data_IF_291141571207
#
_entry.id   IF_291141571207
#
_cell.length_a   1.000
_cell.length_b   1.000
_cell.length_c   1.000
_cell.angle_alpha   90.00
_cell.angle_beta   90.00
_cell.angle_gamma   90.00
#
_symmetry.space_group_name_H-M   'P 1'
#
loop_
_entity.id
_entity.type
_entity.pdbx_description
1 polymer ?
#
# COMPACT_ATOMS: atom_id res chain seq x y z
N UNK A 1 10.17 1.34 -6.57
CA UNK A 1 11.41 0.88 -6.47
C UNK A 1 10.93 -0.55 -6.13
N UNK A 2 10.11 -1.03 -5.43
CA UNK A 2 9.69 -1.95 -4.65
C UNK A 2 10.82 -3.31 -3.94
N UNK A 3 11.80 -2.15 -3.14
CA UNK A 3 12.84 -2.44 -2.00
C UNK A 3 12.50 -3.29 -0.98
N UNK A 4 11.63 -3.88 -0.80
CA UNK A 4 10.65 -4.24 0.40
C UNK A 4 12.30 -4.85 1.23
N UNK A 5 12.62 -5.98 0.82
CA UNK A 5 13.52 -6.87 1.40
C UNK A 5 15.07 -5.96 1.44
N UNK A 6 15.30 -5.07 1.06
CA UNK A 6 16.45 -4.34 1.27
C UNK A 6 16.35 -2.98 2.38
N UNK A 7 15.69 -3.11 3.17
CA UNK A 7 15.15 -2.24 4.02
C UNK A 7 15.96 -0.52 4.17
N UNK A 8 15.19 0.06 2.98
CA UNK A 8 15.84 1.29 2.75
C UNK A 8 14.51 2.22 3.07
N UNK A 9 15.37 3.44 4.38
CA UNK A 9 14.16 4.17 4.07
C UNK A 9 15.33 5.52 4.96
N UNK A 10 14.78 6.73 5.12
CA UNK A 10 15.14 7.78 5.32
C UNK A 10 14.63 8.67 6.46
N UNK A 11 15.20 8.82 7.68
CA UNK A 11 14.44 9.83 8.79
C UNK A 11 14.88 11.13 8.50
N UNK A 12 14.03 12.64 8.31
CA UNK A 12 14.78 13.56 8.40
C UNK A 12 13.62 14.73 9.24
N UNK A 13 14.43 15.43 9.71
CA UNK A 13 14.28 16.73 10.64
C UNK A 13 14.73 17.99 10.58
N UNK A 14 13.29 18.46 10.67
CA UNK A 14 13.74 20.52 9.58
C UNK A 14 13.60 20.71 11.14
N UNK A 15 14.53 21.42 10.61
CA UNK A 15 15.34 22.49 12.20
C UNK A 15 15.25 23.76 11.69
N UNK A 16 14.58 24.77 12.78
CA UNK A 16 14.87 26.15 12.25
C UNK A 16 16.45 26.97 11.92
N UNK A 17 17.52 26.31 12.32
CA UNK A 17 18.79 26.78 11.46
C UNK A 17 19.46 25.66 12.02
N UNK A 18 20.65 25.59 10.37
CA UNK A 18 21.96 24.74 10.61
C UNK A 18 22.61 24.72 11.77
N UNK A 19 22.46 24.99 12.74
CA UNK A 19 23.08 24.90 13.93
C UNK A 19 22.62 23.89 15.11
N UNK A 20 21.44 23.89 15.04
CA UNK A 20 20.41 23.26 15.89
C UNK A 20 19.98 22.10 14.96
N UNK A 21 20.02 21.96 13.61
CA UNK A 21 20.01 20.54 12.67
C UNK A 21 21.24 19.77 12.79
N UNK A 22 22.49 20.12 13.01
CA UNK A 22 23.97 19.79 13.79
C UNK A 22 23.67 18.90 14.68
N UNK A 23 23.77 19.55 15.99
CA UNK A 23 22.91 18.83 17.32
C UNK A 23 22.06 17.91 17.36
N UNK A 24 21.17 18.26 16.40
CA UNK A 24 20.04 16.93 16.48
C UNK A 24 20.76 15.96 15.72
N UNK A 25 21.05 15.86 14.66
CA UNK A 25 21.62 14.36 13.76
C UNK A 25 22.88 14.34 14.47
N UNK A 26 24.10 14.99 15.14
CA UNK A 26 24.83 14.37 16.69
C UNK A 26 24.51 13.14 17.29
N UNK A 27 23.04 13.69 18.30
CA UNK A 27 21.97 12.76 18.48
C UNK A 27 21.72 11.43 18.16
N UNK A 28 21.14 11.66 16.35
CA UNK A 28 20.61 10.83 15.82
C UNK A 28 21.44 9.65 15.73
N UNK A 29 22.95 10.44 15.39
CA UNK A 29 24.07 9.48 15.00
C UNK A 29 24.31 8.55 16.32
N UNK A 30 24.44 8.88 17.41
CA UNK A 30 24.92 8.18 18.88
C UNK A 30 23.64 6.75 19.19
N UNK A 31 22.16 7.22 18.26
CA UNK A 31 21.04 6.54 18.82
C UNK A 31 21.52 5.59 17.96
N UNK A 32 21.46 5.77 16.56
CA UNK A 32 21.75 4.91 15.40
C UNK A 32 22.88 4.10 15.72
N UNK A 33 23.81 4.18 16.40
CA UNK A 33 25.20 3.49 16.77
C UNK A 33 24.89 2.37 17.91
N UNK A 34 24.22 2.93 18.68
CA UNK A 34 23.61 1.78 19.66
C UNK A 34 23.14 0.51 19.31
N UNK A 35 21.90 1.36 18.39
CA UNK A 35 21.16 0.17 17.88
C UNK A 35 21.07 -0.78 16.74
N UNK A 36 22.12 -0.53 16.01
CA UNK A 36 22.56 -1.49 15.16
C UNK A 36 23.90 -0.69 13.61
N UNK A 37 24.48 0.38 14.47
CA UNK A 37 25.84 0.79 14.01
C UNK A 37 25.89 1.61 12.91
N UNK A 38 25.10 0.98 11.69
CA UNK A 38 24.87 1.72 10.44
C UNK A 38 24.14 0.97 9.16
N UNK A 39 23.59 1.58 8.47
CA UNK A 39 22.71 1.12 7.93
C UNK A 39 22.82 0.68 6.70
N UNK A 40 22.63 -0.79 5.92
CA UNK A 40 22.52 -1.58 5.25
C UNK A 40 22.64 -0.81 3.84
N UNK A 41 23.63 -0.66 3.02
CA UNK A 41 24.76 0.25 2.09
C UNK A 41 23.54 -0.57 0.68
N UNK A 42 23.92 -1.64 0.08
CA UNK A 42 23.31 -2.32 -1.18
C UNK A 42 21.66 -1.53 -1.77
N UNK A 43 20.88 -1.07 -0.59
CA UNK A 43 19.22 -0.82 -1.58
C UNK A 43 19.49 0.74 -1.28
N UNK A 44 20.40 1.71 -0.28
CA UNK A 44 20.76 2.81 -0.77
C UNK A 44 21.65 2.86 -2.34
N UNK A 45 22.16 2.26 -2.91
CA UNK A 45 22.90 2.49 -3.84
C UNK A 45 22.06 2.06 -4.72
N UNK A 46 21.07 1.38 -5.07
CA UNK A 46 20.03 1.53 -5.83
C UNK A 46 19.36 2.51 -5.79
N UNK A 47 18.81 3.14 -4.73
CA UNK A 47 18.09 4.54 -4.86
C UNK A 47 18.75 5.26 -5.27
N UNK A 48 20.20 5.70 -4.99
CA UNK A 48 21.36 6.80 -5.56
C UNK A 48 20.93 6.73 -6.63
N UNK A 49 21.35 6.05 -6.82
CA UNK A 49 21.64 5.61 -8.67
C UNK A 49 20.62 5.54 -9.89
N UNK A 50 19.14 5.34 -9.19
CA UNK A 50 18.37 5.43 -9.96
C UNK A 50 17.93 7.30 -9.55
N UNK A 51 17.96 7.95 -8.77
CA UNK A 51 17.69 9.19 -8.34
C UNK A 51 18.45 10.13 -9.30
N UNK A 52 19.79 9.76 -9.12
CA UNK A 52 21.16 10.83 -9.61
C UNK A 52 20.81 10.85 -11.03
N UNK A 53 20.67 9.89 -11.86
CA UNK A 53 20.09 9.75 -13.23
C UNK A 53 18.83 10.37 -13.79
N UNK A 54 18.97 11.34 -14.67
CA UNK A 54 17.98 11.34 -15.03
C UNK A 54 17.05 10.91 -15.61
N UNK A 55 17.16 9.76 -16.21
CA UNK A 55 16.80 9.12 -17.28
C UNK A 55 15.80 7.83 -16.48
N UNK A 56 16.95 7.51 -15.50
CA UNK A 56 16.39 6.04 -14.68
C UNK A 56 15.36 6.85 -13.56
N UNK A 57 15.80 7.96 -13.20
CA UNK A 57 14.44 8.56 -12.24
C UNK A 57 13.01 8.53 -13.14
N UNK A 58 13.36 8.97 -14.45
CA UNK A 58 11.83 9.19 -15.01
C UNK A 58 11.23 8.07 -15.32
N UNK A 59 12.12 6.93 -15.67
CA UNK A 59 11.46 5.63 -15.81
C UNK A 59 10.82 5.32 -14.54
N UNK A 60 11.99 5.69 -13.23
CA UNK A 60 10.56 4.71 -12.07
C UNK A 60 9.60 5.81 -12.18
N UNK A 61 9.60 7.13 -11.96
CA UNK A 61 8.17 7.90 -11.82
C UNK A 61 7.18 7.47 -12.99
N UNK A 62 7.68 6.87 -13.83
CA UNK A 62 6.62 6.31 -14.99
C UNK A 62 5.97 4.82 -14.27
N UNK A 63 7.20 4.37 -13.69
CA UNK A 63 6.27 2.79 -13.00
C UNK A 63 5.69 2.67 -11.90
N UNK A 64 6.11 4.13 -11.06
CA UNK A 64 5.36 3.99 -9.98
C UNK A 64 3.60 4.79 -10.52
N UNK A 65 3.88 5.76 -11.55
CA UNK A 65 2.36 6.17 -11.99
C UNK A 65 1.90 4.82 -12.32
N UNK A 66 2.08 3.65 -13.63
CA UNK A 66 1.69 2.73 -13.19
C UNK A 66 1.16 1.58 -12.55
N UNK A 67 1.69 1.35 -11.53
CA UNK A 67 1.28 0.69 -10.61
C UNK A 67 0.41 1.21 -9.73
N UNK A 68 0.18 2.72 -9.37
CA UNK A 68 -0.76 3.22 -8.61
C UNK A 68 -2.37 3.59 -9.67
N UNK A 69 -2.14 3.91 -10.82
CA UNK A 69 -3.11 3.80 -11.93
C UNK A 69 -3.72 2.39 -11.74
N UNK A 70 -2.78 1.40 -11.72
CA UNK A 70 -3.64 -0.15 -11.21
C UNK A 70 -4.14 -0.29 -10.22
N UNK A 71 -3.66 0.14 -9.31
CA UNK A 71 -4.73 0.28 -7.91
C UNK A 71 -5.81 1.03 -8.02
N UNK A 72 -5.42 2.42 -8.82
CA UNK A 72 -7.32 3.08 -9.09
C UNK A 72 -8.21 2.20 -9.81
N UNK A 73 -7.62 1.12 -11.32
CA UNK A 73 -8.58 0.42 -11.75
C UNK A 73 -9.36 -0.75 -11.20
N UNK A 74 -8.43 -1.15 -9.94
CA UNK A 74 -8.54 -2.04 -9.56
C UNK A 74 -10.12 -1.81 -8.32
N UNK A 75 -9.64 -0.60 -7.84
CA UNK A 75 -11.07 -0.17 -7.23
C UNK A 75 -12.36 0.21 -7.80
N UNK A 76 -12.07 0.55 -8.90
CA UNK A 76 -12.65 1.29 -10.02
C UNK A 76 -14.05 -0.44 -9.93
N UNK A 77 -12.76 -1.22 -10.77
CA UNK A 77 -13.77 -2.21 -11.11
C UNK A 77 -14.29 -3.20 -9.79
N UNK A 78 -13.86 -3.31 -8.52
CA UNK A 78 -14.37 -3.79 -7.47
C UNK A 78 -15.80 -3.06 -7.00
N UNK A 79 -15.75 -2.17 -7.07
CA UNK A 79 -17.15 -1.00 -6.80
C UNK A 79 -18.01 -1.64 -7.51
N UNK A 80 -17.67 -1.27 -8.99
CA UNK A 80 -18.87 -1.45 -9.99
C UNK A 80 -19.12 -2.55 -9.81
N UNK A 81 -18.01 -3.79 -9.40
CA UNK A 81 -18.45 -5.22 -9.86
C UNK A 81 -19.32 -5.80 -8.76
N UNK A 82 -19.34 -4.78 -7.74
CA UNK A 82 -20.12 -5.39 -6.29
C UNK A 82 -21.70 -4.66 -6.71
N UNK A 83 -21.83 -3.46 -6.92
CA UNK A 83 -22.53 -2.64 -7.04
C UNK A 83 -23.41 -3.42 -8.36
N UNK A 84 -23.12 -3.34 -9.41
CA UNK A 84 -23.48 -4.38 -10.65
C UNK A 84 -23.85 -5.86 -9.91
N UNK A 85 -23.59 -6.51 -9.41
CA UNK A 85 -23.98 -7.63 -8.95
C UNK A 85 -25.49 -7.49 -8.02
N UNK A 86 -25.88 -6.19 -7.78
CA UNK A 86 -27.25 -5.91 -7.48
C UNK A 86 -27.17 -5.92 -6.09
N UNK A 87 -25.77 -5.19 -5.04
CA UNK A 87 -25.51 -4.99 -4.02
C UNK A 87 -25.98 -3.50 -3.44
N UNK A 88 -26.94 -3.54 -2.58
CA UNK A 88 -28.23 -2.32 -1.97
C UNK A 88 -27.00 -1.28 -1.33
N UNK A 89 -26.08 -1.63 -0.51
CA UNK A 89 -25.28 -1.06 0.14
C UNK A 89 -24.17 0.10 -0.74
N UNK A 90 -24.18 1.26 -0.42
CA UNK A 90 -22.62 1.82 -1.03
C UNK A 90 -21.80 1.99 -0.68
N UNK A 91 -20.78 1.54 -2.10
CA UNK A 91 -19.83 1.19 -1.90
C UNK A 91 -18.41 2.51 -2.24
N UNK A 92 -18.90 3.64 -2.33
CA UNK A 92 -17.46 4.84 -2.85
C UNK A 92 -16.54 5.06 -1.90
N UNK A 93 -16.35 4.33 -0.77
CA UNK A 93 -15.25 4.23 0.02
C UNK A 93 -14.62 3.38 -0.52
N UNK A 94 -14.57 2.54 -1.16
CA UNK A 94 -13.62 1.73 -2.35
C UNK A 94 -12.60 2.76 -2.76
N UNK A 95 -13.75 4.13 -3.81
CA UNK A 95 -13.08 4.27 -4.90
C UNK A 95 -12.34 5.71 -4.31
N UNK A 96 -12.81 5.94 -2.87
CA UNK A 96 -12.93 7.19 -2.38
C UNK A 96 -11.14 7.43 -1.17
N UNK A 97 -11.05 6.21 -1.05
CA UNK A 97 -9.83 5.94 -0.23
C UNK A 97 -8.34 5.55 -1.21
N UNK A 98 -7.52 6.09 -0.64
CA UNK A 98 -5.92 6.11 -1.46
C UNK A 98 -5.59 5.47 -0.90
N UNK A 99 -4.44 4.74 -1.98
CA UNK A 99 -3.37 3.86 -1.51
C UNK A 99 -3.61 2.22 -1.73
N UNK A 100 -2.85 1.43 -1.53
CA UNK A 100 -3.07 -0.04 -0.90
C UNK A 100 -3.78 -0.55 -0.82
N UNK A 101 -4.13 -0.16 0.07
CA UNK A 101 -5.08 -0.91 1.39
C UNK A 101 -6.61 -0.33 1.62
N UNK A 102 -7.70 -0.55 1.61
CA UNK A 102 -8.98 -0.45 1.85
C UNK A 102 -9.64 -1.10 2.90
N UNK A 103 -10.10 -0.02 3.85
CA UNK A 103 -11.11 -0.66 4.77
C UNK A 103 -12.72 -0.90 3.84
N UNK A 104 -13.09 -2.16 4.04
CA UNK A 104 -14.09 -2.50 3.03
C UNK A 104 -15.47 -2.52 4.24
N UNK A 105 -15.39 -2.19 5.27
CA UNK A 105 -16.58 -2.10 6.05
C UNK A 105 -16.91 -3.56 6.66
N UNK A 106 -16.62 -4.94 5.76
CA UNK A 106 -16.83 -5.90 6.24
C UNK A 106 -16.69 -6.79 7.71
N UNK A 107 -17.61 -6.50 8.62
CA UNK A 107 -17.47 -7.60 9.38
C UNK A 107 -16.73 -8.82 9.84
N UNK A 108 -16.48 -8.98 10.99
CA UNK A 108 -15.73 -10.03 11.62
C UNK A 108 -16.45 -11.34 10.75
N UNK A 109 -17.68 -11.53 11.04
CA UNK A 109 -18.45 -13.07 10.41
C UNK A 109 -18.65 -12.92 8.93
N UNK A 110 -18.46 -11.87 8.51
CA UNK A 110 -18.62 -11.71 6.75
C UNK A 110 -17.21 -12.26 6.58
N UNK A 111 -16.41 -11.28 6.92
CA UNK A 111 -14.50 -11.81 6.61
C UNK A 111 -14.01 -13.04 6.82
N UNK A 112 -14.82 -14.14 7.79
CA UNK A 112 -14.93 -15.52 8.30
C UNK A 112 -15.52 -16.46 6.96
N UNK A 113 -16.54 -15.52 6.93
CA UNK A 113 -17.32 -16.36 5.55
C UNK A 113 -16.47 -16.30 4.20
N UNK A 114 -15.89 -15.28 4.14
CA UNK A 114 -15.66 -15.12 2.52
C UNK A 114 -14.44 -16.16 2.84
N UNK A 115 -13.53 -16.44 3.92
CA UNK A 115 -11.98 -16.76 4.05
C UNK A 115 -12.78 -18.59 4.05
N UNK A 116 -13.52 -19.04 4.58
CA UNK A 116 -14.26 -20.34 4.71
C UNK A 116 -14.72 -20.79 3.46
N UNK A 117 -15.81 -20.10 2.92
CA UNK A 117 -16.06 -20.26 1.89
C UNK A 117 -15.64 -20.24 0.36
N UNK A 118 -15.10 -18.69 0.37
CA UNK A 118 -14.85 -18.15 -1.35
C UNK A 118 -12.96 -18.07 -1.29
N UNK A 119 -12.17 -18.71 -0.09
CA UNK A 119 -10.41 -18.43 0.26
C UNK A 119 -10.39 -17.13 -0.37
N UNK A 120 -10.79 -16.51 -0.19
CA UNK A 120 -10.34 -14.99 0.23
C UNK A 120 -10.06 -14.22 1.83
N UNK A 121 -8.64 -14.11 1.21
CA UNK A 121 -8.01 -13.46 2.64
C UNK A 121 -8.00 -12.23 3.21
N UNK A 122 -8.47 -11.89 4.44
CA UNK A 122 -7.89 -10.20 4.39
C UNK A 122 -8.40 -10.56 6.12
N UNK A 123 -7.58 -9.01 6.82
CA UNK A 123 -7.73 -8.85 8.39
C UNK A 123 -9.08 -9.09 8.91
N UNK A 124 -9.26 -9.34 9.92
CA UNK A 124 -10.38 -9.39 10.74
C UNK A 124 -11.59 -7.96 10.65
N UNK A 125 -10.31 -6.83 10.64
CA UNK A 125 -10.96 -5.37 10.41
C UNK A 125 -11.50 -5.06 8.98
N UNK A 126 -11.83 -5.79 8.71
CA UNK A 126 -12.24 -5.70 7.26
C UNK A 126 -11.22 -5.27 6.20
N UNK A 127 -9.63 -5.19 6.38
CA UNK A 127 -8.88 -4.11 5.88
C UNK A 127 -8.30 -5.64 4.29
N UNK A 128 -8.46 -4.87 3.17
CA UNK A 128 -7.93 -5.51 2.18
C UNK A 128 -6.95 -4.89 1.44
N UNK A 129 -6.07 -5.68 0.89
CA UNK A 129 -4.85 -5.44 0.57
C UNK A 129 -5.42 -4.88 -1.50
N UNK A 130 -5.59 -4.25 -1.57
CA UNK A 130 -6.15 -4.05 -3.41
C UNK A 130 -4.67 -4.28 -4.12
N UNK A 131 -3.82 -4.44 -3.68
CA UNK A 131 -2.70 -4.47 -5.06
C UNK A 131 -2.97 -6.39 -4.85
N UNK A 132 -3.60 -7.07 -3.84
CA UNK A 132 -3.84 -8.51 -4.42
C UNK A 132 -4.98 -8.86 -5.36
N UNK A 133 -5.94 -7.70 -5.79
CA UNK A 133 -7.00 -8.00 -6.72
C UNK A 133 -5.83 -7.57 -8.06
N UNK A 134 -6.73 -8.41 -9.52
CA UNK A 134 -5.97 -8.47 -10.38
C UNK A 134 -7.72 -8.60 -11.70
N UNK A 135 -7.23 -7.78 -12.80
CA UNK A 135 -8.41 -7.97 -14.22
C UNK A 135 -8.87 -9.69 -13.76
N UNK A 136 -8.04 -10.35 -13.23
CA UNK A 136 -8.54 -12.15 -13.25
C UNK A 136 -9.51 -12.31 -12.22
N UNK A 137 -9.53 -11.91 -10.96
CA UNK A 137 -10.08 -11.77 -9.61
C UNK A 137 -11.03 -11.55 -9.36
N UNK A 138 -10.90 -9.97 -9.82
CA UNK A 138 -11.72 -8.57 -9.28
C UNK A 138 -13.62 -8.89 -9.26
N UNK A 139 -13.63 -9.56 -10.50
CA UNK A 139 -15.44 -10.38 -10.67
C UNK A 139 -16.04 -11.27 -9.50
N UNK A 140 -14.72 -12.30 -9.06
CA UNK A 140 -14.90 -13.50 -8.89
C UNK A 140 -14.71 -12.80 -6.67
N UNK A 141 -13.45 -11.99 -6.92
CA UNK A 141 -14.12 -11.20 -5.32
C UNK A 141 -15.16 -10.33 -5.16
N UNK A 142 -15.38 -9.72 -6.16
CA UNK A 142 -17.01 -8.96 -6.37
C UNK A 142 -18.28 -9.59 -6.16
N UNK A 143 -18.22 -10.86 -6.38
CA UNK A 143 -19.38 -11.87 -6.03
C UNK A 143 -19.48 -11.88 -4.66
N UNK A 144 -18.39 -12.71 -4.12
CA UNK A 144 -17.81 -13.20 -3.00
C UNK A 144 -18.75 -12.01 -2.03
N UNK A 145 -17.79 -10.86 -2.34
CA UNK A 145 -18.26 -9.33 -1.18
C UNK A 145 -19.95 -9.20 -1.28
N UNK A 146 -20.62 -9.48 -2.64
CA UNK A 146 -21.96 -9.33 -2.40
C UNK A 146 -22.35 -10.20 -1.73
N UNK A 147 -22.34 -11.38 -2.10
CA UNK A 147 -23.06 -13.11 -1.53
C UNK A 147 -22.97 -12.60 0.13
N UNK A 148 -21.79 -12.57 1.00
CA UNK A 148 -21.56 -12.11 2.09
C UNK A 148 -22.22 -11.09 2.94
N UNK A 149 -22.77 -10.20 1.57
CA UNK A 149 -23.24 -8.92 2.63
C UNK A 149 -24.99 -8.56 2.42
N UNK A 150 -25.12 -9.16 1.29
CA UNK A 150 -26.43 -8.89 0.73
C UNK A 150 -27.29 -9.85 1.62
N UNK A 151 -27.63 -10.09 2.83
CA UNK A 151 -28.42 -11.07 3.79
C UNK A 151 -29.82 -9.07 4.06
#
# INVERSE_FOLDING_TARGET
MSLYGERVGALTFDCGDAETAAKVMSQVKIMIRTMYSNPPLYGARIVTEILSDAQLKQTWLCDVKQMADRIIDMRNRLRSGIEGAGNKQQWCHITDQIGMFCYTGLKPEQVAKLTKDFHIYLTKDGRISVAGISSKNVNYVAEAMHKVTSS
#
